data_IF_906211681500
#
_entry.id   IF_906211681500
#
_cell.length_a   1.000
_cell.length_b   1.000
_cell.length_c   1.000
_cell.angle_alpha   90.00
_cell.angle_beta   90.00
_cell.angle_gamma   90.00
#
_symmetry.space_group_name_H-M   'P 1'
#
loop_
_entity.id
_entity.type
_entity.pdbx_description
1 polymer ?
#
# COMPACT_ATOMS: atom_id res chain seq x y z
N UNK A 1 -1.77 35.99 -1.61
CA UNK A 1 -0.98 35.11 -2.23
C UNK A 1 -0.57 33.92 -2.07
N UNK A 2 -0.21 32.66 -2.56
CA UNK A 2 -0.40 31.74 -1.91
C UNK A 2 1.38 31.62 -1.61
N UNK A 3 1.73 31.60 -0.29
CA UNK A 3 3.60 31.81 -0.09
C UNK A 3 3.78 31.01 -0.43
N UNK A 4 5.43 30.85 -0.51
CA UNK A 4 6.26 29.95 -0.87
C UNK A 4 6.02 28.68 -0.34
N UNK A 5 6.53 27.35 -1.04
CA UNK A 5 6.93 26.21 -0.21
C UNK A 5 8.29 26.33 0.57
N UNK A 6 8.01 25.65 1.67
CA UNK A 6 9.06 25.98 2.71
C UNK A 6 9.27 24.07 2.80
N UNK A 7 10.58 23.25 3.19
CA UNK A 7 10.61 21.85 3.67
C UNK A 7 10.34 22.17 5.21
N UNK A 8 9.23 21.18 5.56
CA UNK A 8 9.74 20.82 7.17
C UNK A 8 10.45 19.73 7.80
N UNK A 9 10.64 18.83 6.82
CA UNK A 9 11.01 17.85 6.75
C UNK A 9 11.68 17.01 5.70
N UNK A 10 13.22 16.35 5.97
CA UNK A 10 13.03 15.22 5.10
C UNK A 10 13.60 13.71 4.78
N UNK A 11 12.89 13.17 4.51
CA UNK A 11 12.38 11.80 4.53
C UNK A 11 13.46 10.80 3.98
N UNK A 12 14.80 10.60 4.02
CA UNK A 12 15.69 9.42 3.75
C UNK A 12 15.75 8.42 4.66
N UNK A 13 16.37 7.36 4.22
CA UNK A 13 16.99 6.21 5.04
C UNK A 13 18.54 5.75 3.72
N UNK A 14 19.58 5.67 4.51
CA UNK A 14 20.70 5.19 3.93
C UNK A 14 20.54 3.87 2.66
N UNK A 15 21.02 3.84 2.05
CA UNK A 15 21.04 2.80 1.33
C UNK A 15 19.51 2.19 0.85
N UNK A 16 18.97 3.23 0.67
CA UNK A 16 16.98 2.90 0.26
C UNK A 16 16.58 3.93 -0.53
N UNK A 17 15.52 3.49 -1.62
CA UNK A 17 15.40 4.21 -2.31
C UNK A 17 13.59 3.97 -1.98
N UNK A 18 13.55 5.56 -1.52
CA UNK A 18 11.90 5.81 -0.57
C UNK A 18 11.02 5.99 -1.41
N UNK A 19 9.53 5.61 -1.46
CA UNK A 19 8.96 5.98 -2.37
C UNK A 19 7.47 5.78 -1.71
N UNK A 20 6.38 6.44 -2.38
CA UNK A 20 5.41 5.87 -2.48
C UNK A 20 4.47 6.74 -0.93
N UNK A 21 4.92 7.75 -0.50
CA UNK A 21 5.03 8.26 0.58
C UNK A 21 3.11 8.46 1.14
N UNK A 22 2.49 7.89 2.44
CA UNK A 22 1.51 7.95 2.43
C UNK A 22 1.21 8.36 3.98
N UNK A 23 0.06 9.31 3.74
CA UNK A 23 0.18 10.03 5.11
C UNK A 23 -1.24 9.51 6.00
N UNK A 24 -1.17 9.12 7.37
CA UNK A 24 -2.28 8.94 8.37
C UNK A 24 -2.34 9.42 9.57
N UNK A 25 -3.54 9.94 10.18
CA UNK A 25 -3.54 10.57 11.40
C UNK A 25 -3.98 9.32 12.40
N UNK A 26 -3.06 9.20 13.22
CA UNK A 26 -3.39 7.81 13.84
C UNK A 26 -2.93 8.27 15.57
N UNK A 27 -4.02 8.00 16.22
CA UNK A 27 -3.54 8.37 17.84
C UNK A 27 -2.78 9.64 18.26
N UNK A 28 -3.59 10.66 17.97
CA UNK A 28 -3.75 11.93 17.76
C UNK A 28 -2.04 12.52 17.35
N UNK A 29 -1.48 11.82 16.42
CA UNK A 29 -0.61 11.95 15.33
C UNK A 29 -0.17 11.61 14.03
N UNK A 30 0.28 12.62 13.38
CA UNK A 30 0.42 12.90 12.23
C UNK A 30 1.59 11.43 11.60
N UNK A 31 1.45 10.62 11.15
CA UNK A 31 2.03 9.57 9.94
C UNK A 31 2.25 10.23 9.01
N UNK A 32 3.76 9.61 8.68
CA UNK A 32 4.15 9.66 7.00
C UNK A 32 4.42 8.06 6.96
N UNK A 33 4.16 7.23 6.32
CA UNK A 33 4.97 5.57 5.88
C UNK A 33 5.42 5.60 4.75
N UNK A 34 6.38 5.07 4.49
CA UNK A 34 6.88 5.21 2.78
C UNK A 34 7.45 3.53 2.82
N UNK A 35 7.48 2.53 1.49
CA UNK A 35 7.53 1.60 1.39
C UNK A 35 9.00 2.05 0.83
N UNK A 36 10.16 0.71 0.64
CA UNK A 36 11.41 0.85 0.46
C UNK A 36 12.43 -0.05 -0.41
N UNK A 37 13.27 -0.03 -0.98
CA UNK A 37 13.50 -0.90 -2.21
C UNK A 37 15.09 -0.65 -0.96
N UNK A 38 15.70 -1.95 -1.00
CA UNK A 38 17.12 -1.31 -0.77
C UNK A 38 18.11 -1.84 -2.13
N UNK A 39 18.88 -0.65 -1.77
CA UNK A 39 19.68 -0.21 -3.10
C UNK A 39 20.99 -1.43 -3.22
N UNK A 40 21.23 -2.49 -4.00
CA UNK A 40 22.01 -3.25 -3.99
C UNK A 40 23.00 -2.78 -4.90
N UNK A 41 24.12 -3.50 -4.26
CA UNK A 41 25.78 -3.12 -4.92
C UNK A 41 25.39 -3.41 -6.44
N UNK A 42 26.31 -2.46 -7.03
CA UNK A 42 26.30 -2.55 -8.42
C UNK A 42 26.30 -3.42 -9.33
N UNK A 43 25.50 -4.12 -10.07
CA UNK A 43 25.57 -5.17 -10.67
C UNK A 43 24.28 -6.79 -10.50
N UNK A 44 24.14 -6.41 -8.97
CA UNK A 44 23.07 -6.82 -8.33
C UNK A 44 21.29 -6.55 -8.31
N UNK A 45 20.78 -7.41 -9.05
CA UNK A 45 19.13 -7.04 -8.98
C UNK A 45 18.51 -6.73 -7.32
N UNK A 46 17.32 -6.28 -7.52
CA UNK A 46 16.70 -5.91 -6.19
C UNK A 46 16.31 -7.01 -6.02
N UNK A 47 16.19 -7.74 -5.01
CA UNK A 47 15.46 -8.56 -4.13
C UNK A 47 13.59 -7.87 -3.74
N UNK A 48 12.68 -8.61 -4.05
CA UNK A 48 11.35 -8.12 -3.69
C UNK A 48 11.47 -8.60 -1.58
N UNK A 49 12.23 -9.48 -1.33
CA UNK A 49 12.27 -9.88 0.09
C UNK A 49 13.10 -9.01 1.00
N UNK A 50 13.93 -7.95 0.50
CA UNK A 50 14.20 -6.88 0.84
C UNK A 50 13.77 -5.48 1.20
N UNK A 51 12.00 -5.87 0.82
CA UNK A 51 11.52 -4.61 1.34
C UNK A 51 11.50 -4.52 2.67
N UNK A 52 11.31 -2.88 3.14
CA UNK A 52 11.16 -2.52 4.64
C UNK A 52 10.26 -1.17 4.75
N UNK A 53 9.06 -1.05 5.36
CA UNK A 53 8.56 -0.10 5.44
C UNK A 53 9.42 1.06 6.85
N UNK A 54 9.26 2.11 6.47
CA UNK A 54 9.74 3.50 7.13
C UNK A 54 8.55 4.04 7.78
N UNK A 55 8.50 5.09 9.05
CA UNK A 55 7.38 5.95 9.26
C UNK A 55 8.33 6.88 9.88
N UNK A 56 7.90 8.33 9.81
CA UNK A 56 8.00 9.67 10.35
C UNK A 56 6.65 9.72 10.98
N UNK A 57 7.13 10.87 11.94
CA UNK A 57 5.12 10.95 12.33
C UNK A 57 6.07 12.17 13.33
N UNK A 58 4.39 13.04 13.86
CA UNK A 58 4.31 14.19 14.38
C UNK A 58 3.27 14.54 15.03
N UNK A 59 3.48 15.66 16.27
CA UNK A 59 2.08 15.77 16.69
C UNK A 59 1.73 17.30 16.64
N UNK A 60 2.83 18.31 15.46
CA UNK A 60 2.26 19.34 15.87
C UNK A 60 2.57 19.99 14.40
N UNK A 61 3.07 19.02 13.40
CA UNK A 61 3.49 19.47 12.02
C UNK A 61 4.34 20.29 11.95
N UNK A 62 5.87 20.50 12.43
CA UNK A 62 6.63 21.20 12.67
C UNK A 62 8.11 20.27 12.66
N UNK A 63 7.83 19.60 14.05
CA UNK A 63 8.89 18.92 14.84
C UNK A 63 8.50 17.23 14.30
N UNK A 64 9.72 16.82 13.64
CA UNK A 64 9.38 15.54 12.72
C UNK A 64 10.24 14.56 13.61
N UNK A 65 9.46 13.34 14.11
CA UNK A 65 10.85 12.34 14.69
C UNK A 65 10.94 11.27 13.47
N UNK A 66 11.73 10.57 13.43
CA UNK A 66 12.27 9.59 12.31
C UNK A 66 13.25 9.97 11.37
N UNK A 67 13.46 9.23 10.10
CA UNK A 67 12.75 8.07 10.09
C UNK A 67 12.95 6.70 10.75
N UNK A 68 12.02 6.41 11.20
CA UNK A 68 11.80 4.99 11.63
C UNK A 68 11.72 3.61 11.07
N UNK A 69 12.30 2.39 11.43
CA UNK A 69 12.16 1.33 10.63
C UNK A 69 10.74 0.71 11.31
N UNK A 70 9.92 0.00 10.87
CA UNK A 70 8.49 0.26 10.95
C UNK A 70 8.95 -1.92 11.15
N UNK A 71 8.80 -2.89 12.42
CA UNK A 71 8.60 -3.76 12.49
C UNK A 71 7.42 -4.61 12.37
N UNK A 72 8.04 -5.86 11.50
CA UNK A 72 6.88 -6.90 10.57
C UNK A 72 6.36 -6.27 9.45
N UNK A 73 7.40 -5.55 8.84
CA UNK A 73 6.95 -5.21 8.00
C UNK A 73 8.37 -5.67 6.70
N UNK A 74 9.04 -6.60 7.13
CA UNK A 74 10.34 -6.76 6.35
C UNK A 74 9.58 -8.12 4.87
N UNK A 75 10.07 -7.84 4.16
CA UNK A 75 9.77 -8.36 2.83
C UNK A 75 7.72 -7.90 2.08
N UNK A 76 7.79 -6.56 3.01
CA UNK A 76 6.58 -6.39 2.74
C UNK A 76 6.84 -4.52 2.00
N UNK A 77 6.64 -4.42 0.49
CA UNK A 77 6.01 -2.78 -0.08
C UNK A 77 4.63 -2.17 -0.05
N UNK A 78 5.28 -1.53 1.43
CA UNK A 78 3.94 -0.77 1.66
C UNK A 78 3.08 -0.02 0.56
N UNK A 79 1.84 0.16 0.85
CA UNK A 79 1.27 1.19 0.17
C UNK A 79 0.14 2.11 0.34
N UNK A 80 -0.55 1.54 1.15
CA UNK A 80 -1.83 2.69 1.77
C UNK A 80 -1.74 2.42 3.40
N UNK A 81 -2.19 3.17 3.96
CA UNK A 81 -2.34 3.50 5.32
C UNK A 81 -4.08 3.96 5.52
N UNK A 82 -4.86 3.23 6.41
CA UNK A 82 -6.38 3.84 6.97
C UNK A 82 -5.88 3.78 8.19
N UNK A 83 -7.01 4.18 9.38
CA UNK A 83 -7.44 4.10 10.87
C UNK A 83 -8.90 3.35 10.90
N UNK A 84 -8.97 2.38 11.74
CA UNK A 84 -10.80 1.84 12.12
C UNK A 84 -10.05 1.45 13.34
N UNK A 85 -10.81 1.94 14.38
CA UNK A 85 -11.63 0.94 15.66
C UNK A 85 -10.35 1.39 16.05
N UNK A 86 -9.94 2.25 16.51
CA UNK A 86 -8.67 2.32 17.30
C UNK A 86 -6.84 1.28 17.01
N UNK A 87 -7.18 0.88 15.73
CA UNK A 87 -6.41 0.31 15.29
C UNK A 87 -5.43 1.18 13.58
N UNK A 88 -3.90 0.78 13.42
CA UNK A 88 -3.62 1.46 12.22
C UNK A 88 -3.55 0.12 11.21
N UNK A 89 -3.67 0.47 9.78
CA UNK A 89 -3.61 -0.78 9.32
C UNK A 89 -2.72 -0.09 7.97
N UNK A 90 -2.21 -1.36 7.29
CA UNK A 90 -1.93 -0.65 6.07
C UNK A 90 -1.46 -2.11 5.15
N UNK A 91 -1.90 -1.67 3.84
CA UNK A 91 -1.16 -2.88 2.65
C UNK A 91 -0.19 -2.77 2.34
N UNK A 92 0.11 -4.01 2.11
CA UNK A 92 2.13 -4.38 1.77
C UNK A 92 1.98 -5.63 0.62
N UNK A 93 2.37 -5.37 -0.28
CA UNK A 93 2.77 -6.40 -1.15
C UNK A 93 4.02 -6.98 -0.64
N UNK A 94 4.18 -8.60 -0.53
CA UNK A 94 4.70 -9.62 -0.52
C UNK A 94 5.22 -11.21 -1.39
N UNK A 95 6.11 -11.38 -1.42
CA UNK A 95 6.20 -12.89 -1.63
C UNK A 95 5.59 -14.15 -1.02
N UNK A 96 4.80 -15.20 -1.00
CA UNK A 96 4.38 -15.91 -0.72
C UNK A 96 5.44 -16.72 0.50
N UNK A 97 5.24 -16.70 1.38
CA UNK A 97 6.10 -17.58 2.15
C UNK A 97 7.79 -17.28 2.35
N UNK A 98 8.31 -15.22 2.01
CA UNK A 98 9.15 -15.35 1.35
C UNK A 98 10.27 -16.33 0.54
N UNK A 99 9.38 -16.71 -0.33
CA UNK A 99 9.88 -17.45 -1.83
C UNK A 99 11.57 -16.90 -2.30
N UNK A 100 12.21 -18.07 -1.96
CA UNK A 100 13.37 -17.16 -2.86
C UNK A 100 13.76 -16.69 -4.56
N UNK A 101 14.27 -16.63 -4.71
CA UNK A 101 14.63 -16.07 -6.37
C UNK A 101 13.90 -14.79 -6.96
N UNK A 102 14.84 -14.15 -7.96
CA UNK A 102 14.25 -12.95 -8.41
C UNK A 102 13.14 -13.34 -9.53
N UNK A 103 12.78 -13.74 -9.86
CA UNK A 103 11.96 -14.71 -10.92
C UNK A 103 10.75 -13.46 -10.31
N UNK A 104 10.73 -12.23 -11.05
CA UNK A 104 9.65 -11.10 -11.42
C UNK A 104 8.79 -11.90 -11.87
N UNK A 105 8.88 -12.98 -12.61
CA UNK A 105 7.52 -13.46 -13.36
C UNK A 105 6.80 -14.38 -12.68
N UNK A 106 6.96 -15.15 -11.64
CA UNK A 106 6.17 -15.44 -10.73
C UNK A 106 5.47 -14.83 -9.77
N UNK A 107 4.41 -13.96 -10.52
CA UNK A 107 3.71 -13.07 -10.16
C UNK A 107 2.43 -13.89 -9.29
N UNK A 108 2.26 -15.08 -9.36
CA UNK A 108 1.36 -16.02 -8.35
C UNK A 108 1.44 -16.26 -7.30
N UNK A 109 2.88 -15.99 -7.22
CA UNK A 109 3.54 -15.58 -5.50
C UNK A 109 3.48 -14.32 -4.98
N UNK A 110 2.76 -13.38 -5.31
CA UNK A 110 2.94 -12.06 -4.98
C UNK A 110 1.38 -12.09 -4.21
N UNK A 111 1.82 -12.05 -2.97
CA UNK A 111 0.08 -11.79 -1.92
C UNK A 111 0.27 -10.06 -1.77
N UNK A 112 -1.18 -9.54 -2.09
CA UNK A 112 -1.66 -8.15 -1.16
C UNK A 112 -2.03 -8.55 -0.10
N UNK A 113 -1.33 -8.23 0.82
CA UNK A 113 -1.63 -8.50 2.40
C UNK A 113 -1.93 -7.05 3.02
N UNK A 114 -2.66 -7.62 4.51
CA UNK A 114 -3.15 -6.37 5.02
C UNK A 114 -2.41 -6.36 6.86
N UNK A 115 -1.91 -5.33 6.97
CA UNK A 115 -0.89 -5.34 8.19
C UNK A 115 -2.02 -4.75 9.22
N UNK A 116 -1.59 -4.87 10.47
CA UNK A 116 -2.67 -4.00 11.73
C UNK A 116 -1.53 -3.51 12.96
N UNK A 117 -1.01 -2.43 13.45
CA UNK A 117 -0.88 -2.07 14.00
C UNK A 117 -1.42 -1.28 15.37
N UNK A 118 -1.09 -1.19 16.55
CA UNK A 118 -1.58 -1.02 18.30
C UNK A 118 -0.76 0.57 18.18
N UNK A 119 0.27 0.93 17.66
CA UNK A 119 1.06 2.27 17.85
C UNK A 119 1.21 2.48 17.01
N UNK A 120 1.28 2.12 15.42
CA UNK A 120 1.76 2.68 14.61
C UNK A 120 2.66 1.90 13.80
N UNK A 121 3.75 1.93 14.80
CA UNK A 121 5.20 1.38 14.49
C UNK A 121 5.48 -0.29 14.75
N UNK A 122 4.65 -1.28 15.30
CA UNK A 122 4.58 -2.38 15.34
C UNK A 122 3.86 -2.87 14.64
N UNK A 123 4.69 -3.65 13.71
CA UNK A 123 3.14 -4.15 12.57
C UNK A 123 2.61 -6.16 12.99
N UNK A 124 1.70 -6.55 12.56
CA UNK A 124 0.98 -7.66 11.89
C UNK A 124 0.51 -8.35 11.03
N UNK A 125 0.53 -9.26 10.62
CA UNK A 125 -0.13 -9.59 9.56
C UNK A 125 -1.41 -9.43 10.23
N UNK A 126 -2.56 -9.15 9.39
CA UNK A 126 -4.25 -8.77 9.80
C UNK A 126 -5.02 -9.60 8.39
N UNK A 127 -4.58 -10.01 7.53
CA UNK A 127 -5.60 -11.02 6.67
C UNK A 127 -4.03 -10.52 4.90
N UNK A 128 -5.29 -10.95 3.91
CA UNK A 128 -5.27 -10.63 2.55
C UNK A 128 -5.70 -10.56 1.87
N UNK A 129 -5.53 -9.06 1.13
CA UNK A 129 -6.35 -8.74 -0.15
C UNK A 129 -6.14 -9.31 -1.29
N UNK A 130 -5.42 -10.63 -1.80
CA UNK A 130 -5.45 -11.24 -2.46
C UNK A 130 -3.79 -12.29 -2.17
N UNK A 131 -4.42 -13.51 -2.60
CA UNK A 131 -3.19 -14.40 -2.67
C UNK A 131 -3.08 -14.63 -3.71
N UNK A 132 -2.15 -14.52 -4.69
CA UNK A 132 -1.38 -14.13 -5.30
C UNK A 132 -1.76 -13.54 -6.71
N UNK A 133 -0.83 -13.01 -7.46
CA UNK A 133 -1.29 -11.99 -8.41
C UNK A 133 -1.90 -10.26 -8.03
N UNK A 134 -1.48 -10.47 -6.50
CA UNK A 134 -1.40 -9.28 -6.32
C UNK A 134 -0.39 -8.15 -6.18
N UNK A 135 -1.20 -6.71 -6.08
CA UNK A 135 0.42 -5.83 -6.10
C UNK A 135 -0.46 -4.99 -5.16
N UNK A 136 0.07 -3.55 -5.51
CA UNK A 136 -0.59 -2.33 -4.88
C UNK A 136 -1.71 -2.16 -4.72
N UNK A 137 -2.51 -1.72 -3.06
CA UNK A 137 -3.77 -1.81 -3.02
C UNK A 137 -4.23 -0.68 -2.04
N UNK A 138 -5.32 -0.39 -2.65
CA UNK A 138 -6.01 0.70 -1.91
C UNK A 138 -6.98 0.33 -1.25
N UNK A 139 -7.29 0.79 0.05
CA UNK A 139 -8.56 -0.15 0.49
C UNK A 139 -8.84 0.66 1.59
N UNK A 140 -10.06 0.81 2.42
CA UNK A 140 -10.88 1.76 3.11
C UNK A 140 -12.02 0.82 3.89
N UNK A 141 -12.34 1.24 5.10
CA UNK A 141 -12.89 1.01 6.37
C UNK A 141 -14.52 1.20 5.49
N UNK A 142 -15.81 0.14 5.96
CA UNK A 142 -16.85 0.35 5.93
C UNK A 142 -17.52 0.64 7.50
N UNK A 143 -18.04 1.59 7.69
CA UNK A 143 -18.73 1.44 8.94
C UNK A 143 -18.67 0.35 9.73
N UNK A 144 -19.48 -0.92 9.53
CA UNK A 144 -19.67 -1.77 9.83
C UNK A 144 -18.32 -3.06 10.25
N UNK A 145 -16.95 -2.42 10.03
CA UNK A 145 -15.86 -2.79 10.26
C UNK A 145 -15.43 -3.70 8.87
N UNK A 146 -16.30 -4.15 7.71
CA UNK A 146 -15.74 -4.52 6.70
C UNK A 146 -14.55 -3.97 5.82
N UNK A 147 -14.11 -4.18 4.98
CA UNK A 147 -12.75 -3.50 4.32
C UNK A 147 -13.04 -4.21 2.75
N UNK A 148 -13.19 -3.01 2.22
CA UNK A 148 -12.93 -3.04 0.53
C UNK A 148 -11.72 -2.68 0.21
N UNK A 149 -11.00 -2.94 -0.48
CA UNK A 149 -10.21 -3.22 -1.61
C UNK A 149 -9.90 -3.16 -2.70
N UNK A 150 -9.58 -2.86 -3.40
CA UNK A 150 -9.14 -2.18 -4.76
C UNK A 150 -7.90 -2.73 -5.38
N UNK A 151 -7.19 -4.18 -5.36
CA UNK A 151 -6.20 -4.73 -5.77
C UNK A 151 -5.27 -4.64 -7.67
N UNK A 152 -4.63 -3.66 -7.65
CA UNK A 152 -3.93 -3.81 -8.98
C UNK A 152 -3.57 -5.65 -8.90
N UNK A 153 -4.22 -5.81 -10.39
CA UNK A 153 -3.77 -7.28 -10.77
C UNK A 153 -2.44 -7.14 -11.43
N UNK A 154 -1.64 -8.48 -11.54
CA UNK A 154 -0.89 -8.53 -12.12
C UNK A 154 -0.84 -9.29 -13.85
N UNK A 155 -0.60 -8.78 -14.36
CA UNK A 155 -0.73 -9.43 -16.33
C UNK A 155 -0.32 -11.14 -15.67
N UNK A 156 -1.22 -11.82 -16.69
CA UNK A 156 -2.48 -11.42 -16.96
C UNK A 156 -3.58 -10.90 -16.09
N UNK A 157 -3.60 -10.80 -15.20
CA UNK A 157 -4.52 -10.84 -13.71
C UNK A 157 -4.99 -9.44 -14.30
N UNK A 158 -6.75 -9.19 -14.03
CA UNK A 158 -7.19 -7.61 -14.71
C UNK A 158 -7.09 -7.08 -12.70
N UNK A 159 -7.17 -6.19 -12.95
CA UNK A 159 -7.88 -5.44 -11.15
C UNK A 159 -9.03 -6.49 -10.59
N UNK A 160 -8.76 -6.36 -9.09
CA UNK A 160 -9.85 -6.73 -8.65
C UNK A 160 -10.79 -6.23 -7.10
N UNK A 161 -11.68 -6.11 -7.18
CA UNK A 161 -12.14 -5.84 -6.13
C UNK A 161 -12.36 -6.50 -4.98
N UNK A 162 -12.04 -7.00 -3.59
CA UNK A 162 -11.66 -7.75 -2.77
C UNK A 162 -12.87 -6.69 -1.65
N UNK A 163 -13.00 -7.86 -0.78
CA UNK A 163 -14.10 -7.36 0.60
C UNK A 163 -13.64 -8.57 1.36
N UNK A 164 -13.60 -8.34 2.96
CA UNK A 164 -13.55 -9.00 3.79
C UNK A 164 -14.16 -8.00 4.75
N UNK A 165 -14.04 -9.35 5.84
CA UNK A 165 -15.06 -8.60 7.55
C UNK A 165 -14.02 -9.48 8.60
N UNK A 166 -14.36 -9.04 9.62
CA UNK A 166 -13.34 -9.60 10.83
C UNK A 166 -13.79 -10.69 11.14
N UNK A 167 -13.00 -11.75 10.88
CA UNK A 167 -11.67 -11.39 11.75
C UNK A 167 -10.40 -11.33 10.38
N UNK A 168 -10.97 -10.88 9.00
CA UNK A 168 -10.31 -10.43 8.04
C UNK A 168 -9.21 -11.93 7.64
N UNK A 169 -9.50 -13.21 7.81
CA UNK A 169 -9.12 -14.66 7.41
C UNK A 169 -10.01 -15.15 6.07
N UNK A 170 -10.87 -14.18 5.92
CA UNK A 170 -11.07 -14.87 4.27
C UNK A 170 -11.56 -13.39 3.70
N UNK A 171 -11.64 -13.52 2.26
CA UNK A 171 -11.76 -12.41 1.24
C UNK A 171 -12.72 -13.27 0.39
N UNK A 172 -13.52 -12.59 -0.07
CA UNK A 172 -14.13 -12.44 -1.60
C UNK A 172 -14.08 -11.70 -2.24
N UNK A 173 -14.06 -11.62 -4.08
CA UNK A 173 -13.31 -10.71 -4.60
C UNK A 173 -14.19 -10.92 -5.91
N UNK A 174 -14.31 -9.98 -6.71
CA UNK A 174 -14.93 -9.35 -8.01
C UNK A 174 -13.52 -9.16 -9.20
N UNK A 175 -13.42 -9.31 -10.08
CA UNK A 175 -12.39 -9.17 -11.12
C UNK A 175 -12.72 -8.30 -12.40
N UNK A 176 -12.23 -7.14 -12.27
CA UNK A 176 -12.77 -6.19 -13.21
C UNK A 176 -12.06 -6.18 -14.37
N UNK A 177 -12.92 -5.37 -15.21
CA UNK A 177 -12.64 -5.50 -17.10
C UNK A 177 -11.49 -5.02 -17.38
N UNK A 178 -10.78 -4.83 -16.14
CA UNK A 178 -9.01 -4.09 -16.53
C UNK A 178 -8.26 -4.12 -15.76
N UNK A 179 -6.72 -3.89 -15.90
CA UNK A 179 -6.02 -3.42 -14.78
C UNK A 179 -6.22 -1.98 -14.86
N UNK A 180 -5.61 -1.74 -13.19
CA UNK A 180 -5.79 -0.58 -12.30
C UNK A 180 -4.54 -0.28 -11.76
N UNK A 181 -3.19 0.45 -12.43
CA UNK A 181 -1.82 0.63 -11.59
C UNK A 181 -2.05 1.94 -10.54
N UNK A 182 -1.79 1.76 -9.40
CA UNK A 182 -1.49 3.06 -8.38
C UNK A 182 -3.04 3.05 -8.29
N UNK A 183 -3.34 2.16 -7.69
CA UNK A 183 -5.30 2.42 -7.43
C UNK A 183 -4.98 3.17 -6.27
N UNK A 184 -6.33 4.23 -6.41
CA UNK A 184 -6.88 4.79 -5.64
C UNK A 184 -8.15 4.02 -5.28
N UNK A 185 -8.97 4.06 -4.07
CA UNK A 185 -10.11 4.05 -3.88
C UNK A 185 -10.63 4.91 -3.37
N UNK A 186 -11.57 5.53 -2.91
CA UNK A 186 -12.53 6.50 -1.88
C UNK A 186 -13.79 6.45 -2.46
N UNK A 187 -14.48 6.87 -1.15
CA UNK A 187 -15.78 7.17 -1.00
C UNK A 187 -15.80 8.99 -1.55
N UNK A 188 -17.03 9.15 -2.42
CA UNK A 188 -17.20 10.33 -2.35
C UNK A 188 -19.02 10.53 -2.63
N UNK A 189 -19.43 11.03 -1.71
CA UNK A 189 -21.02 11.04 -1.07
C UNK A 189 -21.16 9.62 -0.77
N UNK A 190 -22.26 8.92 -2.07
CA UNK A 190 -22.65 7.48 -1.66
C UNK A 190 -22.45 6.56 -2.97
N UNK A 191 -21.35 7.03 -3.75
CA UNK A 191 -20.36 6.40 -4.62
C UNK A 191 -19.44 5.91 -4.25
N UNK A 192 -18.66 5.21 -4.98
CA UNK A 192 -17.11 5.18 -4.74
C UNK A 192 -16.53 5.14 -6.38
N UNK A 193 -15.54 6.05 -6.11
CA UNK A 193 -14.68 6.49 -6.82
C UNK A 193 -13.67 5.39 -6.82
N UNK A 194 -12.84 5.19 -7.92
CA UNK A 194 -11.60 4.56 -8.83
C UNK A 194 -10.90 5.25 -9.29
N UNK A 195 -10.12 4.65 -9.04
CA UNK A 195 -8.74 5.93 -9.91
C UNK A 195 -7.14 4.86 -10.14
N UNK A 196 -6.56 5.48 -11.16
CA UNK A 196 -5.67 5.39 -11.19
C UNK A 196 -4.57 5.17 -12.93
N UNK A 197 -4.12 4.36 -12.71
CA UNK A 197 -2.64 4.28 -14.08
C UNK A 197 -3.16 3.46 -15.15
N UNK A 198 -3.75 4.28 -16.06
CA UNK A 198 -4.32 2.95 -17.21
C UNK A 198 -3.66 3.05 -18.39
N UNK A 199 -2.77 2.06 -19.11
CA UNK A 199 -2.28 2.10 -20.25
C UNK A 199 -2.85 2.27 -21.33
N UNK A 200 -3.23 2.89 -22.18
CA UNK A 200 -3.75 2.90 -23.81
C UNK A 200 -3.05 2.34 -24.59
N UNK A 201 -1.71 2.58 -24.75
CA UNK A 201 -0.27 1.83 -25.58
C UNK A 201 0.93 2.44 -24.49
N UNK A 202 1.87 0.65 -24.99
CA UNK A 202 3.27 0.35 -24.16
C UNK A 202 3.79 2.01 -23.58
N UNK A 203 3.84 3.14 -24.24
CA UNK A 203 4.45 4.34 -24.41
C UNK A 203 3.45 5.54 -23.85
N UNK A 204 2.35 5.42 -23.46
CA UNK A 204 1.24 6.84 -22.69
C UNK A 204 0.65 5.92 -21.95
N UNK A 205 0.96 5.78 -20.82
CA UNK A 205 -0.04 5.96 -19.60
C UNK A 205 -1.04 7.32 -18.89
N UNK A 206 -1.84 6.99 -18.78
CA UNK A 206 -2.76 8.18 -18.25
C UNK A 206 -3.18 8.01 -17.26
N UNK A 207 -3.66 9.27 -16.38
CA UNK A 207 -4.58 8.66 -15.08
C UNK A 207 -5.93 8.86 -15.72
N UNK A 208 -6.57 8.10 -14.56
CA UNK A 208 -8.07 7.72 -15.16
C UNK A 208 -8.88 7.22 -14.12
N UNK A 209 -10.12 8.09 -13.89
CA UNK A 209 -10.83 7.75 -13.06
C UNK A 209 -11.97 7.02 -13.15
N UNK A 210 -13.15 6.39 -12.36
CA UNK A 210 -13.79 5.72 -12.53
C UNK A 210 -14.79 5.38 -11.54
N UNK A 211 -16.63 5.54 -12.21
CA UNK A 211 -16.98 5.25 -10.81
C UNK A 211 -17.51 3.85 -10.81
N UNK A 212 -17.33 3.52 -9.78
CA UNK A 212 -17.52 1.90 -9.98
C UNK A 212 -19.27 1.72 -9.71
N UNK A 213 -19.61 0.85 -10.12
CA UNK A 213 -20.85 0.42 -10.56
C UNK A 213 -21.43 -0.68 -9.26
N UNK A 214 -22.66 -0.69 -8.85
CA UNK A 214 -22.83 -1.80 -8.23
C UNK A 214 -23.35 -2.70 -8.73
#
# INVERSE_FOLDING_TARGET
GIGGWQPVFEFSVPERDVRDPHFLIFDDRLFVYSGTWLCPPEGNPRDMNDHLGYAACTDDGASWDGPTMLEGTYGHYIWRAAAFDGRAYLCGRRRRGFAPGQDENRRELIQAAMLSSEDGLNWRHAGLFADGYGDETAFLFEPDGSVLALVRGADPVPARISRMRSPYDHFEHVELDRNVGGPLLARWGDRLLVGGRKVFKPDRPVTTLYWLAD
#
